data_IF_553971289076
#
_entry.id   IF_553971289076
#
_cell.length_a   1.000
_cell.length_b   1.000
_cell.length_c   1.000
_cell.angle_alpha   90.00
_cell.angle_beta   90.00
_cell.angle_gamma   90.00
#
_symmetry.space_group_name_H-M   'P 1'
#
loop_
_entity.id
_entity.type
_entity.pdbx_description
1 polymer ?
#
# COMPACT_ATOMS: atom_id res chain seq x y z
N UNK A 1 -5.99 -25.69 31.56
CA UNK A 1 -5.06 -24.73 31.56
C UNK A 1 -4.31 -25.37 29.97
N UNK A 2 -4.55 -25.60 28.84
CA UNK A 2 -3.83 -26.03 28.00
C UNK A 2 -3.22 -24.54 27.53
N UNK A 3 -1.72 -24.71 27.42
CA UNK A 3 -0.79 -23.19 26.49
C UNK A 3 -0.62 -24.20 25.33
N UNK A 4 -1.91 -23.62 24.13
CA UNK A 4 -1.25 -24.05 22.85
C UNK A 4 -0.02 -23.05 22.40
N UNK A 5 1.28 -23.33 22.03
CA UNK A 5 2.43 -22.67 21.84
C UNK A 5 2.97 -22.45 20.44
N UNK A 6 1.81 -22.98 19.76
CA UNK A 6 1.92 -23.47 17.81
C UNK A 6 0.51 -22.99 17.10
N UNK A 7 0.00 -21.79 17.41
CA UNK A 7 -1.01 -20.97 16.77
C UNK A 7 -0.46 -19.71 16.07
N UNK A 8 1.03 -18.70 16.02
CA UNK A 8 1.23 -17.72 15.79
C UNK A 8 1.66 -17.80 14.13
N UNK A 9 1.56 -18.47 13.26
CA UNK A 9 2.07 -18.65 11.71
C UNK A 9 0.65 -18.87 11.16
N UNK A 10 0.05 -17.70 11.77
CA UNK A 10 -1.31 -17.53 10.34
C UNK A 10 -0.99 -16.85 8.69
N UNK A 11 -1.10 -17.17 7.87
CA UNK A 11 -0.81 -16.82 6.65
C UNK A 11 -0.96 -15.39 6.89
N UNK A 12 -1.51 -14.91 7.06
CA UNK A 12 -1.30 -13.13 7.46
C UNK A 12 -0.57 -12.47 8.17
N UNK A 13 0.58 -13.56 8.82
CA UNK A 13 1.75 -13.34 9.19
C UNK A 13 3.28 -12.54 8.11
N UNK A 14 3.07 -13.32 7.04
CA UNK A 14 3.44 -13.23 6.03
C UNK A 14 3.37 -11.94 4.72
N UNK A 15 2.13 -11.57 5.05
CA UNK A 15 1.66 -9.81 4.36
C UNK A 15 1.87 -8.89 5.14
N UNK A 16 1.61 -9.25 6.71
CA UNK A 16 1.40 -7.56 7.58
C UNK A 16 2.63 -7.64 8.30
N UNK A 17 3.33 -8.80 8.19
CA UNK A 17 5.25 -8.62 8.67
C UNK A 17 5.45 -8.75 10.34
N UNK A 18 4.52 -9.95 10.32
CA UNK A 18 4.49 -10.56 11.44
C UNK A 18 5.34 -11.51 11.81
N UNK A 19 6.94 -11.23 12.12
CA UNK A 19 7.42 -11.75 12.52
C UNK A 19 8.70 -11.30 13.04
N UNK A 20 8.85 -11.62 14.32
CA UNK A 20 9.39 -11.28 15.59
C UNK A 20 10.84 -10.15 15.62
N UNK A 21 10.35 -8.82 15.94
CA UNK A 21 11.48 -8.32 16.15
C UNK A 21 12.43 -9.01 17.23
N UNK A 22 13.21 -9.81 17.29
CA UNK A 22 14.11 -9.97 18.94
C UNK A 22 15.64 -9.57 18.03
N UNK A 23 16.42 -8.66 18.46
CA UNK A 23 17.62 -8.22 18.54
C UNK A 23 18.93 -8.80 17.38
N UNK A 24 18.96 -7.94 16.88
CA UNK A 24 21.01 -8.02 16.59
C UNK A 24 21.35 -6.64 16.14
N UNK A 25 22.16 -5.83 17.21
CA UNK A 25 22.73 -4.99 17.18
C UNK A 25 24.11 -5.58 16.89
N UNK A 26 24.87 -4.61 15.58
CA UNK A 26 26.50 -3.64 16.14
C UNK A 26 26.95 -4.79 14.97
N UNK A 27 27.52 -3.90 13.94
CA UNK A 27 28.69 -3.87 14.28
C UNK A 27 29.67 -2.67 12.91
N UNK A 28 30.10 -1.74 13.36
CA UNK A 28 31.03 -0.66 12.79
C UNK A 28 32.11 -1.13 12.08
N UNK A 29 32.46 -0.53 11.30
CA UNK A 29 33.90 0.06 10.69
C UNK A 29 34.48 0.83 8.98
N UNK A 30 34.23 1.75 9.08
CA UNK A 30 35.29 2.83 9.06
C UNK A 30 36.31 2.86 7.50
N UNK A 31 36.10 3.55 6.13
CA UNK A 31 36.71 4.72 5.65
C UNK A 31 37.27 3.84 4.33
N UNK A 32 37.56 4.32 3.47
CA UNK A 32 38.74 5.54 2.89
C UNK A 32 37.80 5.94 1.24
N UNK A 33 38.38 7.55 1.44
CA UNK A 33 38.14 8.50 0.21
C UNK A 33 39.07 7.78 -0.74
N UNK A 34 38.81 8.69 -2.44
CA UNK A 34 39.93 9.34 -3.20
C UNK A 34 38.88 9.75 -4.50
N UNK A 35 39.32 11.20 -5.18
CA UNK A 35 38.85 11.75 -5.52
C UNK A 35 38.77 11.33 -7.29
N UNK A 36 38.60 11.72 -7.76
CA UNK A 36 38.77 11.68 -9.20
C UNK A 36 37.79 12.90 -10.47
N UNK A 37 38.37 13.99 -10.82
CA UNK A 37 37.75 15.01 -11.60
C UNK A 37 37.68 14.71 -13.21
N UNK A 38 37.12 15.15 -13.77
CA UNK A 38 36.99 16.12 -15.10
C UNK A 38 36.34 15.32 -16.76
N UNK A 39 34.87 16.23 -16.81
CA UNK A 39 34.84 17.17 -18.13
C UNK A 39 34.54 16.50 -19.29
N UNK A 40 33.44 17.58 -19.65
CA UNK A 40 33.49 17.61 -21.00
C UNK A 40 31.81 17.08 -22.02
N UNK A 41 31.06 18.22 -21.94
CA UNK A 41 30.04 18.35 -23.04
C UNK A 41 29.63 17.61 -23.86
N UNK A 42 28.82 17.00 -24.47
CA UNK A 42 27.75 17.60 -25.79
C UNK A 42 26.29 16.68 -25.96
N UNK A 43 25.43 17.50 -26.35
CA UNK A 43 24.01 17.21 -27.01
C UNK A 43 23.10 16.15 -26.69
N UNK A 44 22.00 16.78 -26.63
CA UNK A 44 21.18 15.99 -27.38
C UNK A 44 19.67 16.29 -26.36
N UNK A 45 18.74 16.44 -27.20
CA UNK A 45 17.13 16.43 -27.49
C UNK A 45 16.05 17.32 -26.16
N UNK A 46 15.85 18.16 -26.51
CA UNK A 46 14.39 18.31 -26.44
C UNK A 46 13.81 16.93 -26.74
N UNK A 47 13.34 16.26 -25.87
CA UNK A 47 12.59 15.26 -25.81
C UNK A 47 12.26 15.27 -24.45
N UNK A 48 11.10 14.57 -24.11
CA UNK A 48 10.63 14.46 -23.15
C UNK A 48 10.68 13.83 -21.48
N UNK A 49 10.84 15.44 -21.39
CA UNK A 49 10.42 15.56 -19.70
C UNK A 49 8.56 16.36 -19.40
N UNK A 50 7.70 15.58 -20.02
CA UNK A 50 6.84 15.77 -19.48
C UNK A 50 5.77 15.09 -18.76
N UNK A 51 6.71 14.03 -18.30
CA UNK A 51 6.06 12.79 -17.26
C UNK A 51 5.75 13.16 -16.13
N UNK A 52 6.92 14.47 -15.73
CA UNK A 52 7.53 14.37 -13.80
C UNK A 52 6.61 15.77 -13.43
N UNK A 53 6.18 16.68 -14.77
CA UNK A 53 5.55 17.86 -14.49
C UNK A 53 3.81 17.56 -14.03
N UNK A 54 2.93 16.54 -14.10
CA UNK A 54 1.44 16.29 -14.56
C UNK A 54 1.01 15.61 -13.20
N UNK A 55 1.94 14.89 -12.60
CA UNK A 55 0.91 14.78 -11.38
C UNK A 55 0.42 15.44 -10.20
N UNK A 56 1.07 16.46 -10.35
CA UNK A 56 0.48 17.27 -9.36
C UNK A 56 -0.28 18.90 -9.93
N UNK A 57 -0.97 18.66 -11.71
CA UNK A 57 -2.02 19.56 -11.60
C UNK A 57 -2.84 19.81 -11.07
N UNK A 58 -2.71 20.05 -9.73
CA UNK A 58 -4.08 20.84 -8.88
C UNK A 58 -5.63 19.88 -9.39
N UNK A 59 -5.70 18.72 -9.06
CA UNK A 59 -7.05 19.02 -8.75
C UNK A 59 -7.26 18.63 -6.81
N UNK A 60 -7.64 20.18 -6.59
CA UNK A 60 -7.65 20.15 -4.88
C UNK A 60 -7.83 18.99 -4.49
N UNK A 61 -7.65 17.99 -3.74
CA UNK A 61 -8.37 17.16 -3.03
C UNK A 61 -9.93 17.35 -2.14
N UNK A 62 -10.53 16.81 -2.88
CA UNK A 62 -12.19 16.88 -2.44
C UNK A 62 -12.08 15.67 -1.76
N UNK A 63 -12.46 15.78 -0.38
CA UNK A 63 -12.92 14.16 0.60
C UNK A 63 -14.32 13.76 0.17
N UNK A 64 -14.72 13.04 0.30
CA UNK A 64 -16.06 12.12 -0.09
C UNK A 64 -16.80 12.65 1.05
N UNK A 65 -17.87 12.90 1.53
CA UNK A 65 -19.18 13.06 2.02
C UNK A 65 -19.25 12.02 3.01
N UNK A 66 -19.62 12.01 4.42
CA UNK A 66 -19.66 10.66 4.88
C UNK A 66 -20.95 9.71 4.35
N UNK A 67 -21.85 10.00 4.13
CA UNK A 67 -22.46 9.41 3.09
C UNK A 67 -22.21 8.74 1.65
N UNK A 68 -21.27 9.44 1.00
CA UNK A 68 -20.62 8.99 -0.18
C UNK A 68 -19.67 7.79 0.64
N UNK A 69 -18.70 8.48 1.94
CA UNK A 69 -17.90 6.79 2.21
C UNK A 69 -19.19 5.77 2.86
N UNK A 70 -20.03 6.14 3.05
CA UNK A 70 -20.71 4.63 3.39
C UNK A 70 -21.44 3.83 2.15
N UNK A 71 -21.46 4.62 0.94
CA UNK A 71 -22.19 4.02 -0.24
C UNK A 71 -21.10 2.99 -0.94
N UNK A 72 -19.87 3.50 -0.77
CA UNK A 72 -18.71 3.22 -1.79
C UNK A 72 -18.22 1.83 -0.60
N UNK A 73 -17.90 2.11 0.70
CA UNK A 73 -17.47 0.79 1.13
C UNK A 73 -18.72 -0.33 1.42
N UNK A 74 -20.22 -0.19 1.15
CA UNK A 74 -21.10 -1.29 1.02
C UNK A 74 -21.10 -1.51 -0.76
N UNK A 75 -20.50 -1.09 -1.44
CA UNK A 75 -20.36 -1.61 -2.78
C UNK A 75 -19.22 -2.52 -2.39
N UNK A 76 -17.81 -1.99 -1.98
CA UNK A 76 -16.54 -2.81 -1.76
C UNK A 76 -16.40 -3.96 -1.19
N UNK A 77 -17.53 -3.70 -0.18
CA UNK A 77 -17.67 -4.97 0.52
C UNK A 77 -18.51 -5.81 0.20
N UNK A 78 -19.39 -5.94 -1.07
CA UNK A 78 -19.58 -6.99 -1.80
C UNK A 78 -18.56 -7.53 -2.70
N UNK A 79 -17.36 -7.19 -2.86
CA UNK A 79 -16.23 -8.03 -3.60
C UNK A 79 -14.98 -8.40 -2.54
N UNK A 80 -15.16 -7.94 -1.34
CA UNK A 80 -14.27 -8.12 -0.48
C UNK A 80 -14.11 -9.93 -0.13
N UNK A 81 -12.75 -10.39 -0.90
CA UNK A 81 -12.13 -12.01 -0.86
C UNK A 81 -12.86 -12.51 0.63
N UNK A 82 -13.07 -14.12 0.52
CA UNK A 82 -13.32 -14.29 1.59
C UNK A 82 -11.95 -14.33 2.52
N UNK A 83 -10.64 -14.26 2.32
CA UNK A 83 -9.28 -14.60 3.25
C UNK A 83 -9.39 -12.79 3.99
N UNK A 84 -10.38 -12.20 3.65
CA UNK A 84 -9.95 -10.80 4.05
C UNK A 84 -11.26 -10.82 5.42
N UNK A 85 -12.47 -11.77 4.74
CA UNK A 85 -13.17 -11.94 5.78
C UNK A 85 -13.27 -12.85 7.11
N UNK A 86 -12.22 -13.74 7.18
CA UNK A 86 -11.63 -14.66 7.39
C UNK A 86 -10.99 -13.75 8.68
N UNK A 87 -9.93 -12.93 8.04
CA UNK A 87 -9.26 -12.15 9.07
C UNK A 87 -9.89 -11.09 9.94
N UNK A 88 -11.16 -10.15 9.13
CA UNK A 88 -11.81 -9.26 9.87
C UNK A 88 -13.23 -9.54 9.91
N UNK A 89 -13.15 -10.93 10.89
CA UNK A 89 -14.05 -11.49 11.28
C UNK A 89 -15.40 -10.49 11.34
N UNK A 90 -15.60 -9.41 11.72
CA UNK A 90 -16.84 -8.51 12.17
C UNK A 90 -16.80 -7.81 10.62
N UNK A 91 -18.20 -6.99 10.07
CA UNK A 91 -18.24 -6.31 9.35
C UNK A 91 -17.59 -5.14 9.07
N UNK A 92 -17.95 -5.06 11.03
CA UNK A 92 -17.56 -3.29 11.23
C UNK A 92 -16.19 -3.03 11.21
N UNK A 93 -15.50 -4.41 11.64
CA UNK A 93 -13.97 -4.25 11.14
C UNK A 93 -13.52 -4.01 10.18
N UNK A 94 -14.41 -4.73 9.25
CA UNK A 94 -13.61 -4.86 7.58
C UNK A 94 -14.50 -3.13 7.21
N UNK A 95 -15.39 -2.73 7.40
CA UNK A 95 -15.52 -1.39 7.23
C UNK A 95 -14.91 -0.20 7.48
N UNK A 96 -14.57 -0.71 9.00
CA UNK A 96 -13.44 0.47 9.25
C UNK A 96 -12.30 0.44 8.35
N UNK A 97 -11.73 -0.65 7.65
CA UNK A 97 -10.65 -0.10 7.02
C UNK A 97 -10.67 0.26 5.49
N UNK A 98 -12.15 -0.33 5.14
CA UNK A 98 -12.72 0.03 3.94
C UNK A 98 -13.15 1.84 4.09
N UNK A 99 -13.62 2.45 5.05
CA UNK A 99 -13.92 3.79 5.25
C UNK A 99 -12.48 4.31 5.27
N UNK A 100 -11.54 3.95 5.46
CA UNK A 100 -9.51 4.99 5.86
C UNK A 100 -9.31 4.61 4.32
N UNK A 101 -9.64 3.99 3.95
CA UNK A 101 -9.18 4.00 1.95
C UNK A 101 -10.05 4.96 1.55
N UNK A 102 -11.62 5.02 1.33
CA UNK A 102 -12.13 5.92 0.65
C UNK A 102 -12.16 7.17 1.26
N UNK A 103 -11.98 7.68 2.52
CA UNK A 103 -11.62 8.81 3.41
C UNK A 103 -10.11 9.25 2.11
N UNK A 104 -8.93 8.61 2.04
CA UNK A 104 -7.65 8.97 1.58
C UNK A 104 -7.76 8.90 0.40
N UNK A 105 -8.65 8.70 -0.79
CA UNK A 105 -8.85 9.14 -2.15
C UNK A 105 -9.53 10.37 -2.37
N UNK A 106 -9.85 10.83 -3.53
CA UNK A 106 -10.80 11.82 -4.14
C UNK A 106 -12.15 10.98 -4.12
N UNK A 107 -13.01 12.51 -4.11
CA UNK A 107 -14.07 11.77 -4.29
C UNK A 107 -14.66 11.55 -5.76
N UNK A 108 -14.25 11.51 -6.76
CA UNK A 108 -13.79 11.51 -7.98
C UNK A 108 -13.69 10.13 -8.25
N UNK A 109 -12.80 9.62 -8.02
CA UNK A 109 -11.51 8.24 -7.76
C UNK A 109 -12.32 7.00 -6.74
N UNK A 110 -12.31 5.82 -7.90
CA UNK A 110 -12.15 4.49 -7.15
C UNK A 110 -10.81 3.78 -8.03
N UNK A 111 -9.89 3.33 -6.46
CA UNK A 111 -9.18 2.43 -6.61
C UNK A 111 -9.85 0.75 -6.55
N UNK A 112 -10.63 0.61 -6.49
CA UNK A 112 -11.45 -0.47 -6.57
C UNK A 112 -12.29 -1.60 -7.71
N UNK A 113 -12.89 -0.64 -7.58
CA UNK A 113 -14.17 -0.68 -8.81
C UNK A 113 -14.48 0.57 -10.41
N UNK A 114 -12.92 1.24 -9.79
CA UNK A 114 -12.88 2.09 -11.07
C UNK A 114 -12.47 1.72 -12.21
N UNK A 115 -11.81 2.47 -13.01
CA UNK A 115 -11.12 2.17 -14.25
C UNK A 115 -9.29 2.40 -14.54
N UNK A 116 -9.00 1.36 -15.10
CA UNK A 116 -7.74 1.42 -15.08
C UNK A 116 -6.87 2.45 -16.03
N UNK A 117 -7.13 3.45 -16.69
CA UNK A 117 -6.71 4.46 -17.13
C UNK A 117 -6.48 5.52 -16.66
N UNK A 118 -6.12 5.70 -15.04
CA UNK A 118 -6.45 6.91 -14.47
C UNK A 118 -5.80 6.39 -13.47
N UNK A 119 -4.93 7.47 -12.66
CA UNK A 119 -4.07 7.59 -11.63
C UNK A 119 -5.39 7.44 -10.39
N UNK A 120 -5.34 6.70 -9.31
CA UNK A 120 -5.62 6.78 -7.92
C UNK A 120 -4.69 7.57 -6.80
N UNK A 121 -4.62 9.10 -6.56
CA UNK A 121 -3.73 9.07 -5.78
C UNK A 121 -4.42 9.40 -4.37
N UNK A 122 -3.64 8.80 -3.69
CA UNK A 122 -3.23 8.61 -1.70
C UNK A 122 -3.28 10.35 -1.55
N UNK A 123 -4.06 10.38 -0.66
CA UNK A 123 -4.05 11.52 -0.07
C UNK A 123 -3.93 11.42 1.50
N UNK A 124 -4.07 10.17 2.29
CA UNK A 124 -3.81 9.85 3.69
C UNK A 124 -2.90 9.84 3.88
N UNK A 125 -2.51 8.99 5.54
CA UNK A 125 -0.88 8.63 5.54
C UNK A 125 0.30 8.50 5.02
N UNK A 126 1.05 8.88 5.21
CA UNK A 126 2.32 8.10 4.45
C UNK A 126 3.04 7.82 5.38
N UNK A 127 4.44 6.55 4.83
CA UNK A 127 5.12 5.85 5.88
C UNK A 127 6.31 7.14 6.22
N UNK A 128 6.49 7.43 7.88
CA UNK A 128 8.26 8.18 7.59
C UNK A 128 9.33 7.82 7.36
N UNK A 129 9.56 6.62 6.68
CA UNK A 129 10.67 5.89 6.06
C UNK A 129 10.88 6.25 4.90
N UNK A 130 9.82 5.83 4.04
CA UNK A 130 9.68 5.97 2.63
C UNK A 130 8.68 6.72 1.62
N UNK A 131 7.91 7.78 2.53
CA UNK A 131 6.92 8.25 2.00
C UNK A 131 6.36 7.60 0.82
N UNK A 132 5.88 6.91 1.42
CA UNK A 132 4.63 5.61 0.88
C UNK A 132 3.28 5.52 1.47
N UNK A 133 2.14 5.50 0.66
CA UNK A 133 1.13 5.59 1.25
C UNK A 133 0.84 3.97 1.97
N UNK A 134 0.04 4.25 3.42
CA UNK A 134 -0.08 3.60 4.50
C UNK A 134 -1.35 3.59 5.51
N UNK A 135 -1.59 2.63 5.64
CA UNK A 135 -3.19 2.88 6.58
C UNK A 135 -2.89 1.93 8.07
N UNK A 136 -2.97 2.80 9.38
CA UNK A 136 -2.78 2.37 10.16
C UNK A 136 -3.70 1.66 11.01
N UNK A 137 -3.85 0.56 11.86
CA UNK A 137 -5.13 -0.50 12.18
C UNK A 137 -4.34 -0.80 13.08
N UNK A 138 -5.38 -1.72 13.92
CA UNK A 138 -5.17 -2.10 15.48
C UNK A 138 -5.57 -3.93 14.34
N UNK A 139 -4.63 -5.06 14.54
CA UNK A 139 -5.16 -5.80 14.04
C UNK A 139 -5.87 -6.68 14.89
N UNK A 140 -6.37 -8.04 14.53
CA UNK A 140 -7.21 -8.77 15.04
C UNK A 140 -6.41 -9.70 15.89
N UNK A 141 -6.39 -9.75 17.14
CA UNK A 141 -6.08 -9.93 18.61
C UNK A 141 -4.73 -9.43 18.87
N UNK A 142 -4.54 -8.22 18.51
CA UNK A 142 -3.79 -7.20 18.88
C UNK A 142 -4.04 -6.24 19.76
N UNK A 143 -3.61 -4.95 20.58
CA UNK A 143 -3.67 -4.33 21.10
C UNK A 143 -3.14 -2.95 20.30
N UNK A 144 -2.33 -3.01 20.09
CA UNK A 144 -1.16 -1.96 19.52
C UNK A 144 -1.75 -1.58 18.07
N UNK A 145 -1.77 -0.07 17.30
CA UNK A 145 -1.77 0.23 16.48
C UNK A 145 -0.33 -0.26 15.82
N UNK A 146 -0.71 -1.09 14.14
CA UNK A 146 0.58 -1.21 12.98
C UNK A 146 -0.09 -0.31 11.96
N UNK A 147 1.28 0.23 11.63
CA UNK A 147 0.88 0.39 10.27
C UNK A 147 1.14 -0.81 8.75
N UNK A 148 0.70 -0.62 7.73
CA UNK A 148 0.61 -1.52 6.52
C UNK A 148 0.58 -0.65 5.60
N UNK A 149 1.11 -0.76 4.16
CA UNK A 149 1.05 -0.10 2.76
C UNK A 149 -0.35 -0.57 2.26
N UNK A 150 -0.74 0.87 1.61
CA UNK A 150 -2.45 0.53 0.85
C UNK A 150 -2.18 -0.30 -0.40
N UNK A 151 -1.66 -0.37 -0.82
CA UNK A 151 -1.44 -1.18 -2.10
C UNK A 151 -1.36 -3.03 -1.46
N UNK A 152 -0.53 -3.32 -0.37
CA UNK A 152 -0.63 -4.36 0.28
C UNK A 152 -2.04 -4.92 1.05
N UNK A 153 -3.05 -3.49 1.21
CA UNK A 153 -4.10 -3.85 2.02
C UNK A 153 -5.42 -4.13 0.98
N UNK A 154 -5.19 -3.60 -0.02
CA UNK A 154 -6.16 -3.79 -1.00
C UNK A 154 -5.78 -4.73 -2.03
N UNK A 155 -4.36 -5.51 -1.91
CA UNK A 155 -4.03 -7.06 -2.90
C UNK A 155 -4.90 -8.07 -2.14
N UNK A 156 -4.69 -7.77 -0.43
CA UNK A 156 -5.35 -8.71 0.17
C UNK A 156 -6.90 -8.56 0.31
N UNK A 157 -7.38 -7.97 0.24
CA UNK A 157 -8.89 -7.41 -0.11
C UNK A 157 -9.20 -7.74 -1.11
N UNK A 158 -8.67 -7.49 -2.24
CA UNK A 158 -9.49 -7.63 -3.51
C UNK A 158 -8.91 -8.62 -4.92
N UNK A 159 -7.63 -8.76 -4.56
CA UNK A 159 -6.98 -9.67 -5.33
C UNK A 159 -7.55 -11.27 -5.72
N UNK A 160 -7.42 -11.54 -6.55
CA UNK A 160 -7.53 -12.87 -7.05
C UNK A 160 -6.84 -14.12 -6.35
N UNK A 161 -7.22 -15.17 -6.05
CA UNK A 161 -6.00 -16.47 -5.38
C UNK A 161 -4.86 -16.53 -6.36
N UNK A 162 -4.71 -16.38 -7.89
CA UNK A 162 -3.79 -16.56 -8.26
C UNK A 162 -2.36 -14.91 -8.14
N UNK A 163 -3.13 -14.17 -7.95
CA UNK A 163 -2.07 -12.56 -8.20
C UNK A 163 -2.10 -11.99 -6.58
N UNK A 164 -3.00 -13.00 -5.70
CA UNK A 164 -2.46 -13.22 -4.28
C UNK A 164 -1.04 -13.59 -3.74
N UNK A 165 -1.02 -14.92 -5.04
CA UNK A 165 -0.24 -16.11 -4.03
C UNK A 165 1.30 -15.45 -5.31
N UNK A 166 1.31 -14.89 -6.08
CA UNK A 166 2.29 -14.07 -6.80
C UNK A 166 2.87 -13.05 -5.77
N UNK A 167 1.76 -11.57 -5.67
CA UNK A 167 2.14 -10.90 -4.51
C UNK A 167 2.42 -11.26 -3.37
N UNK A 168 2.24 -12.42 -2.71
CA UNK A 168 2.63 -12.48 -1.49
C UNK A 168 4.46 -12.45 -1.11
N UNK A 169 4.71 -13.66 -2.20
CA UNK A 169 6.54 -13.83 -1.87
C UNK A 169 7.12 -12.76 -2.32
N UNK A 170 6.57 -11.42 -2.58
CA UNK A 170 7.52 -10.03 -3.03
C UNK A 170 8.10 -9.65 -1.27
N UNK A 171 9.31 -8.83 -1.20
CA UNK A 171 8.89 -8.09 -0.22
C UNK A 171 8.46 -7.99 0.78
N UNK A 172 8.43 -7.67 2.07
CA UNK A 172 7.44 -6.89 2.58
C UNK A 172 7.48 -5.46 2.53
N UNK A 173 7.74 -4.89 1.47
CA UNK A 173 7.55 -2.97 1.10
C UNK A 173 6.32 -3.34 0.31
N UNK A 174 5.56 -2.17 0.38
CA UNK A 174 4.97 -1.48 -1.28
C UNK A 174 5.15 -2.13 -2.11
N UNK A 175 4.31 -2.55 -2.73
CA UNK A 175 3.87 -2.59 -4.27
C UNK A 175 4.66 -1.65 -5.08
N UNK A 176 5.60 -2.14 -5.97
CA UNK A 176 5.22 -1.27 -7.29
C UNK A 176 4.36 -0.95 -7.74
N UNK A 177 4.16 0.51 -8.77
CA UNK A 177 2.94 0.38 -9.39
C UNK A 177 3.25 0.41 -11.26
N UNK A 178 2.55 0.10 -11.79
CA UNK A 178 3.03 -0.04 -13.19
C UNK A 178 2.84 1.43 -13.75
N UNK A 179 2.28 1.96 -13.33
CA UNK A 179 1.93 3.43 -14.04
C UNK A 179 3.01 4.68 -13.12
N UNK A 180 4.42 3.85 -12.95
CA UNK A 180 5.02 4.70 -11.80
C UNK A 180 4.84 5.78 -11.33
N UNK A 181 3.24 6.10 -10.55
CA UNK A 181 3.44 6.80 -9.24
C UNK A 181 3.20 6.17 -8.27
N UNK A 182 4.19 6.39 -7.53
CA UNK A 182 4.59 5.70 -6.46
C UNK A 182 2.80 5.82 -5.46
N UNK A 183 2.50 7.19 -5.75
CA UNK A 183 1.49 7.77 -4.91
C UNK A 183 -0.21 6.88 -5.14
N UNK A 184 -0.04 6.38 -6.23
CA UNK A 184 -1.45 5.87 -6.66
C UNK A 184 -1.58 4.24 -6.12
N UNK A 185 -3.00 4.38 -5.89
CA UNK A 185 -3.25 2.77 -5.20
C UNK A 185 -4.39 2.41 -5.85
N UNK A 186 -4.53 2.38 -7.35
CA UNK A 186 -5.70 1.95 -7.89
C UNK A 186 -5.17 0.18 -8.27
N UNK A 187 -5.95 -0.67 -7.91
CA UNK A 187 -5.51 -1.88 -7.58
C UNK A 187 -4.75 -2.18 -9.23
N UNK A 188 -5.56 -1.97 -10.13
CA UNK A 188 -5.62 -2.36 -11.16
C UNK A 188 -3.66 -2.05 -12.00
N UNK A 189 -3.24 -1.26 -11.05
CA UNK A 189 -2.33 -0.72 -11.76
C UNK A 189 -0.97 -0.90 -10.67
N UNK A 190 -1.35 -2.18 -9.68
CA UNK A 190 -0.10 -2.69 -8.75
C UNK A 190 0.71 -3.60 -9.75
N UNK A 191 1.91 -3.80 -9.81
CA UNK A 191 3.25 -4.10 -10.79
C UNK A 191 3.32 -5.41 -10.59
N UNK A 192 2.74 -6.87 -11.19
CA UNK A 192 2.73 -7.93 -10.84
C UNK A 192 4.47 -8.52 -11.20
N UNK A 193 5.09 -7.66 -11.98
CA UNK A 193 6.52 -7.64 -12.19
C UNK A 193 7.47 -6.60 -11.54
N UNK A 194 8.78 -6.68 -11.54
CA UNK A 194 10.01 -5.99 -11.09
C UNK A 194 10.46 -5.20 -11.88
#
# INVERSE_FOLDING_TARGET
MWNCRVCSNTPFAALFGFGGADDDKKKKKKRTSSQAQESSSHSNSEGDSAFTDRYASQETFEPRSPEEVEAVCRAWEHYVHPRAREFWQTAEARIEILQKIARGVHRGYDPVLGDDKQCVVWYGDLSEEDNLPVIRMVKPGESQESQTYVNRTLVFLYADEESFNELQEKPKKAFTMACANPLCVNLTHIALDD
#
